data_IF_155781201366
#
_entry.id   IF_155781201366
#
_cell.length_a   1.000
_cell.length_b   1.000
_cell.length_c   1.000
_cell.angle_alpha   90.00
_cell.angle_beta   90.00
_cell.angle_gamma   90.00
#
_symmetry.space_group_name_H-M   'P 1'
#
loop_
_entity.id
_entity.type
_entity.pdbx_description
1 polymer ?
#
# COMPACT_ATOMS: atom_id res chain seq x y z
N UNK A 1 15.26 -7.41 -9.90
CA UNK A 1 15.47 -7.47 -11.40
C UNK A 1 13.91 -7.53 -12.26
N UNK A 2 13.23 -8.40 -11.41
CA UNK A 2 11.91 -8.15 -11.74
C UNK A 2 10.85 -7.09 -11.64
N UNK A 3 10.79 -6.48 -10.40
CA UNK A 3 10.42 -5.07 -10.13
C UNK A 3 10.62 -4.20 -10.78
N UNK A 4 12.28 -3.83 -11.68
CA UNK A 4 12.27 -2.95 -12.71
C UNK A 4 12.19 -2.91 -13.75
N UNK A 5 11.59 -4.54 -14.22
CA UNK A 5 10.89 -4.29 -15.58
C UNK A 5 9.17 -4.72 -15.47
N UNK A 6 8.80 -5.21 -14.52
CA UNK A 6 7.30 -5.55 -14.25
C UNK A 6 6.88 -4.18 -14.19
N UNK A 7 7.57 -3.47 -13.18
CA UNK A 7 6.62 -2.33 -12.68
C UNK A 7 6.17 -0.91 -13.84
N UNK A 8 7.15 -0.83 -14.92
CA UNK A 8 6.92 -0.45 -16.10
C UNK A 8 5.77 -0.85 -16.84
N UNK A 9 5.76 -2.26 -17.31
CA UNK A 9 4.56 -2.87 -17.37
C UNK A 9 3.14 -2.17 -17.20
N UNK A 10 2.93 -2.55 -16.12
CA UNK A 10 2.21 -1.94 -14.80
C UNK A 10 1.55 -1.17 -15.04
N UNK A 11 2.29 0.00 -15.17
CA UNK A 11 2.18 1.14 -15.50
C UNK A 11 1.54 2.29 -16.94
N UNK A 12 1.47 1.42 -17.68
CA UNK A 12 0.80 1.61 -18.62
C UNK A 12 -0.68 1.54 -18.83
N UNK A 13 -1.38 0.79 -17.61
CA UNK A 13 -2.75 0.11 -17.45
C UNK A 13 -2.98 2.19 -16.24
N UNK A 14 -4.55 2.02 -16.74
CA UNK A 14 -5.24 3.03 -16.12
C UNK A 14 -4.71 2.97 -14.40
N UNK A 15 -5.06 4.06 -13.74
CA UNK A 15 -4.94 4.49 -12.80
C UNK A 15 -6.63 3.86 -12.08
N UNK A 16 -6.47 3.15 -11.31
CA UNK A 16 -7.99 2.80 -10.49
C UNK A 16 -7.96 4.25 -9.07
N UNK A 17 -9.21 5.15 -9.94
CA UNK A 17 -9.38 6.24 -8.60
C UNK A 17 -9.78 5.96 -7.59
N UNK A 18 -10.22 4.77 -7.04
CA UNK A 18 -11.12 4.24 -5.94
C UNK A 18 -10.45 2.95 -5.58
N UNK A 19 -8.91 2.94 -5.80
CA UNK A 19 -8.09 1.40 -5.04
C UNK A 19 -6.86 2.13 -4.31
N UNK A 20 -7.55 1.57 -2.89
CA UNK A 20 -5.69 2.37 -1.74
C UNK A 20 -5.44 0.68 -1.18
N UNK A 21 -4.30 0.89 -1.20
CA UNK A 21 -3.15 -0.26 -1.17
C UNK A 21 -2.67 0.38 0.25
N UNK A 22 -2.84 -0.61 0.97
CA UNK A 22 -1.82 -0.48 2.98
C UNK A 22 -1.00 -1.41 2.57
N UNK A 23 0.91 -0.98 3.30
CA UNK A 23 1.33 -1.22 2.99
C UNK A 23 2.00 -1.64 4.93
N UNK A 24 1.79 -2.32 5.73
CA UNK A 24 2.76 -1.96 7.27
C UNK A 24 3.44 -3.19 7.03
N UNK A 25 5.08 -2.39 7.26
CA UNK A 25 6.07 -3.22 7.95
C UNK A 25 6.16 -4.65 6.85
N UNK A 26 6.06 -4.00 5.15
CA UNK A 26 6.38 -5.11 4.41
C UNK A 26 5.12 -6.18 4.30
N UNK A 27 4.07 -6.18 4.82
CA UNK A 27 2.83 -7.01 4.97
C UNK A 27 3.57 -7.76 6.07
N UNK A 28 4.54 -7.93 6.80
CA UNK A 28 4.80 -8.48 8.11
C UNK A 28 3.19 -8.48 8.93
N UNK A 29 2.79 -7.46 8.95
CA UNK A 29 1.55 -6.51 10.44
C UNK A 29 0.59 -6.09 8.94
N UNK A 30 -0.35 -5.81 9.81
CA UNK A 30 -1.40 -5.09 9.41
C UNK A 30 -1.91 -4.23 10.88
N UNK A 31 -1.56 -3.53 11.08
CA UNK A 31 -0.72 -2.25 12.47
C UNK A 31 -1.48 -0.79 12.19
N UNK A 32 -0.59 0.08 13.02
CA UNK A 32 -0.53 1.27 13.57
C UNK A 32 -1.38 2.16 12.57
N UNK A 33 -0.76 3.38 12.32
CA UNK A 33 -1.44 4.09 11.64
C UNK A 33 -2.11 3.88 10.02
N UNK A 34 -1.72 3.24 8.74
CA UNK A 34 -2.30 2.48 7.94
C UNK A 34 -3.39 1.51 8.05
N UNK A 35 -3.21 1.05 9.17
CA UNK A 35 -4.58 -0.01 9.89
C UNK A 35 -5.80 0.83 10.50
N UNK A 36 -5.19 2.31 10.90
CA UNK A 36 -6.11 3.23 11.87
C UNK A 36 -6.93 3.59 10.49
N UNK A 37 -6.57 4.42 9.38
CA UNK A 37 -6.51 5.29 8.42
C UNK A 37 -7.32 4.06 7.73
N UNK A 38 -7.56 2.73 7.98
CA UNK A 38 -8.38 1.86 6.87
C UNK A 38 -9.04 1.85 7.45
N UNK A 39 -9.79 1.62 8.92
CA UNK A 39 -10.84 1.58 9.81
C UNK A 39 -11.72 2.77 9.68
N UNK A 40 -10.94 3.81 10.09
CA UNK A 40 -11.82 4.96 9.24
C UNK A 40 -12.32 5.24 8.22
N UNK A 41 -11.65 5.16 6.98
CA UNK A 41 -12.28 4.80 5.58
C UNK A 41 -13.33 3.82 5.62
N UNK A 42 -13.23 2.83 5.95
CA UNK A 42 -13.82 1.71 6.61
C UNK A 42 -15.45 1.83 6.65
N UNK A 43 -15.18 2.93 8.06
CA UNK A 43 -16.61 2.84 8.55
C UNK A 43 -17.54 4.60 7.93
N UNK A 44 -16.78 4.94 6.53
CA UNK A 44 -17.26 5.67 6.04
C UNK A 44 -18.48 5.46 5.24
N UNK A 45 -19.75 6.12 4.92
CA UNK A 45 -20.84 5.98 3.97
C UNK A 45 -20.49 5.23 2.42
N UNK A 46 -19.38 6.06 1.82
CA UNK A 46 -18.99 5.55 0.74
C UNK A 46 -17.75 4.36 0.37
N UNK A 47 -17.36 4.32 1.97
CA UNK A 47 -16.72 2.93 1.70
C UNK A 47 -16.70 1.60 0.43
N UNK A 48 -17.82 1.51 0.10
CA UNK A 48 -18.45 0.43 -0.47
C UNK A 48 -18.07 1.03 -2.16
N UNK A 49 -17.51 2.05 -2.32
CA UNK A 49 -17.12 2.33 -3.79
C UNK A 49 -15.46 2.20 -3.71
N UNK A 50 -14.86 2.02 -2.74
CA UNK A 50 -13.48 1.73 -3.31
C UNK A 50 -12.87 0.57 -2.11
N UNK A 51 -11.47 -0.39 -3.35
CA UNK A 51 -11.13 -1.42 -2.98
C UNK A 51 -10.37 -1.39 -2.27
N UNK A 52 -10.34 -1.84 -0.95
CA UNK A 52 -9.06 -2.08 0.04
C UNK A 52 -7.94 -3.08 -0.46
N UNK A 53 -6.97 -2.90 -0.77
CA UNK A 53 -6.20 -4.00 -0.82
C UNK A 53 -4.98 -3.96 0.19
N UNK A 54 -4.49 -5.31 1.11
CA UNK A 54 -3.74 -4.96 1.90
C UNK A 54 -2.67 -6.23 1.67
N UNK A 55 -1.64 -5.26 2.23
CA UNK A 55 -0.05 -6.54 1.85
C UNK A 55 0.01 -6.89 3.22
N UNK A 56 0.07 -8.54 3.05
CA UNK A 56 0.16 -9.55 4.14
C UNK A 56 0.89 -10.63 3.83
N UNK A 57 1.52 -10.93 4.35
CA UNK A 57 2.46 -12.06 4.66
C UNK A 57 1.19 -13.59 5.31
N UNK A 58 1.38 -14.73 5.10
CA UNK A 58 0.47 -15.51 5.58
C UNK A 58 0.61 -15.58 7.17
N UNK A 59 -0.58 -16.19 7.57
CA UNK A 59 -0.74 -15.96 8.81
C UNK A 59 -1.04 -14.66 9.64
N UNK A 60 -1.17 -13.42 8.92
CA UNK A 60 -1.43 -12.25 9.74
C UNK A 60 -2.67 -11.74 9.14
N UNK A 61 -2.99 -11.73 10.54
CA UNK A 61 -4.53 -11.22 10.56
C UNK A 61 -4.78 -9.80 9.90
N UNK A 62 -5.71 -9.96 8.50
CA UNK A 62 -6.20 -8.82 8.37
C UNK A 62 -7.79 -8.78 8.24
N UNK A 63 -8.31 -7.99 8.45
CA UNK A 63 -10.14 -7.55 8.26
C UNK A 63 -10.62 -8.32 7.56
N UNK A 64 -11.86 -8.98 7.05
CA UNK A 64 -12.50 -9.47 5.95
C UNK A 64 -12.95 -8.19 5.25
N UNK A 65 -12.92 -8.72 3.74
CA UNK A 65 -13.63 -7.87 2.98
C UNK A 65 -12.14 -7.12 2.43
N UNK A 66 -11.53 -7.56 2.57
CA UNK A 66 -10.13 -6.93 2.25
C UNK A 66 -9.45 -7.54 0.99
N UNK A 67 -8.64 -6.90 -0.16
CA UNK A 67 -7.83 -7.90 -1.01
C UNK A 67 -6.29 -8.06 -0.68
N UNK A 68 -6.34 -9.82 -0.19
CA UNK A 68 -4.83 -9.62 0.26
C UNK A 68 -3.65 -10.04 -0.38
N UNK A 69 -2.70 -9.10 -0.38
CA UNK A 69 -1.64 -9.35 -1.47
C UNK A 69 -0.79 -9.61 -1.13
N UNK A 70 0.30 -10.53 -1.06
CA UNK A 70 1.92 -10.90 -0.72
C UNK A 70 2.61 -9.91 -1.39
N UNK A 71 3.72 -9.40 -0.20
CA UNK A 71 4.54 -8.40 -0.44
C UNK A 71 5.56 -8.46 -1.82
N UNK A 72 5.61 -7.69 -2.33
CA UNK A 72 6.85 -8.10 -3.68
C UNK A 72 6.29 -9.22 -4.86
N UNK A 73 4.85 -9.62 -4.66
CA UNK A 73 4.51 -10.97 -5.52
C UNK A 73 4.02 -9.62 -6.76
N UNK A 74 3.99 -10.47 -7.95
CA UNK A 74 3.12 -9.76 -9.53
C UNK A 74 2.36 -8.85 -8.99
N UNK A 75 1.28 -9.45 -8.37
CA UNK A 75 -0.02 -8.69 -7.70
C UNK A 75 0.56 -7.60 -6.84
N UNK A 76 1.21 -7.48 -5.81
CA UNK A 76 1.73 -6.35 -5.52
C UNK A 76 2.17 -5.63 -6.57
N UNK A 77 3.55 -5.50 -7.46
CA UNK A 77 3.32 -4.78 -8.58
C UNK A 77 2.39 -4.30 -8.73
N UNK A 78 1.61 -5.20 -9.19
CA UNK A 78 0.60 -4.56 -10.28
C UNK A 78 -0.65 -3.28 -9.16
N UNK A 79 -0.87 -3.81 -8.50
CA UNK A 79 -1.73 -3.07 -7.04
C UNK A 79 -0.81 -1.88 -7.00
N UNK A 80 0.20 -1.58 -6.49
CA UNK A 80 1.32 -0.75 -6.42
C UNK A 80 1.13 0.64 -7.56
N UNK A 81 1.23 -0.22 -9.02
CA UNK A 81 1.21 0.35 -10.44
C UNK A 81 -0.12 1.37 -10.64
N UNK A 82 -1.41 0.57 -10.08
CA UNK A 82 -2.49 0.85 -10.36
C UNK A 82 -3.30 1.63 -10.02
N UNK A 83 -2.91 1.36 -8.49
CA UNK A 83 -3.39 2.18 -6.98
C UNK A 83 -3.82 3.62 -7.01
N UNK A 84 -5.02 4.65 -6.58
CA UNK A 84 -4.88 5.72 -7.06
C UNK A 84 -3.90 6.37 -5.50
N UNK A 85 -4.51 5.65 -4.54
CA UNK A 85 -3.60 5.68 -2.93
C UNK A 85 -2.81 4.75 -2.51
N UNK A 86 -1.77 5.23 -1.82
CA UNK A 86 -0.72 4.40 -1.20
C UNK A 86 -0.69 4.62 0.40
N UNK A 87 -0.60 3.99 0.94
CA UNK A 87 -0.67 4.10 2.57
C UNK A 87 0.56 3.05 3.00
N UNK A 88 1.54 3.65 3.59
CA UNK A 88 2.67 3.15 3.88
C UNK A 88 3.48 3.95 5.21
N UNK A 89 3.78 2.51 6.09
CA UNK A 89 4.64 3.04 6.94
C UNK A 89 5.97 2.62 7.11
N UNK A 90 6.31 2.22 6.15
CA UNK A 90 7.97 1.81 5.78
C UNK A 90 8.67 2.56 4.84
N UNK A 91 9.54 2.43 4.36
CA UNK A 91 10.41 3.44 3.61
C UNK A 91 10.09 2.30 1.81
N UNK A 92 9.18 2.90 0.88
CA UNK A 92 8.90 2.36 -0.35
C UNK A 92 10.47 1.58 -0.77
N UNK A 93 9.87 1.01 -1.76
CA UNK A 93 11.25 0.52 -2.58
C UNK A 93 12.06 1.52 -3.46
N UNK A 94 13.62 1.27 -3.38
CA UNK A 94 14.22 2.23 -4.07
C UNK A 94 13.97 2.55 -5.45
N UNK A 95 13.68 3.34 -6.05
CA UNK A 95 13.37 3.65 -7.47
C UNK A 95 11.96 3.20 -7.96
N UNK A 96 11.32 3.68 -7.08
CA UNK A 96 9.45 3.08 -7.18
C UNK A 96 9.09 4.74 -6.65
N UNK A 97 8.38 5.21 -7.80
CA UNK A 97 7.73 6.69 -7.55
C UNK A 97 6.06 6.79 -7.76
N UNK A 98 5.59 6.87 -6.94
CA UNK A 98 4.08 7.35 -7.56
C UNK A 98 3.93 8.06 -8.85
N UNK A 99 3.04 7.93 -9.37
CA UNK A 99 2.48 8.63 -10.66
C UNK A 99 2.12 9.83 -9.99
N UNK A 100 2.41 11.24 -11.09
CA UNK A 100 1.89 12.65 -10.93
C UNK A 100 -0.05 12.34 -10.44
N UNK A 101 -0.77 11.32 -11.01
CA UNK A 101 -2.02 11.09 -10.15
C UNK A 101 -1.96 10.14 -9.42
N UNK A 102 -1.07 9.33 -8.76
CA UNK A 102 -1.14 8.71 -7.35
C UNK A 102 -0.84 9.79 -6.47
N UNK A 103 -1.31 9.67 -5.15
CA UNK A 103 -1.18 10.02 -3.97
C UNK A 103 -0.22 9.04 -3.19
N UNK A 104 0.69 9.17 -2.46
CA UNK A 104 1.74 8.63 -1.70
C UNK A 104 1.53 8.70 -0.01
N UNK A 105 0.76 8.22 0.64
CA UNK A 105 1.03 8.72 2.24
C UNK A 105 1.38 8.17 2.75
N UNK A 106 2.98 8.84 3.40
CA UNK A 106 3.92 7.80 4.29
C UNK A 106 3.76 8.32 5.41
N UNK A 107 3.58 7.23 6.57
CA UNK A 107 2.87 7.65 7.97
C UNK A 107 4.06 7.53 8.68
N UNK A 108 5.75 6.66 8.20
CA UNK A 108 6.52 6.48 9.09
C UNK A 108 5.92 5.39 10.38
N UNK A 109 6.98 5.27 11.33
CA UNK A 109 6.76 3.95 12.64
C UNK A 109 7.24 4.75 13.87
N UNK A 110 6.85 6.20 13.78
CA UNK A 110 6.91 6.97 15.28
C UNK A 110 8.08 7.84 15.17
N UNK A 111 8.36 8.67 16.00
CA UNK A 111 9.30 9.71 16.32
C UNK A 111 10.81 8.60 16.50
N UNK A 112 11.57 9.18 15.49
CA UNK A 112 13.18 8.54 15.92
C UNK A 112 13.88 9.30 17.00
N UNK A 113 13.83 8.06 17.89
CA UNK A 113 14.91 8.14 19.46
C UNK A 113 16.82 8.21 19.19
N UNK A 114 16.76 7.35 17.57
CA UNK A 114 18.14 7.30 17.06
C UNK A 114 18.45 8.20 16.02
N UNK A 115 19.36 8.61 16.11
CA UNK A 115 19.83 9.68 14.55
C UNK A 115 19.55 8.23 13.01
N UNK A 116 18.50 8.86 12.98
CA UNK A 116 18.32 8.33 11.38
C UNK A 116 18.23 9.33 9.95
N UNK A 117 18.53 8.27 9.00
CA UNK A 117 19.06 9.70 7.81
C UNK A 117 17.51 10.68 7.49
N UNK A 118 17.32 11.91 8.23
CA UNK A 118 16.94 13.23 7.96
C UNK A 118 17.82 14.18 7.53
#
# INVERSE_FOLDING_TARGET
MLFKTVYPIFRLCPIRRNYVLFNCNNGKVFDGNPKAIFEELRNKQNANQYKFIVTASNGVVIPENVHRVRYMSLAYIFYLAVSKYWVININAFSGVNPRKDQVFLQTWHGTPLKKNWC
#
